data_IF_408778151071
#
_entry.id   IF_408778151071
#
_cell.length_a   1.000
_cell.length_b   1.000
_cell.length_c   1.000
_cell.angle_alpha   90.00
_cell.angle_beta   90.00
_cell.angle_gamma   90.00
#
_symmetry.space_group_name_H-M   'P 1'
#
loop_
_entity.id
_entity.type
_entity.pdbx_description
1 polymer ?
#
# COMPACT_ATOMS: atom_id res chain seq x y z
N UNK A 1 4.96 25.20 -15.47
CA UNK A 1 4.40 24.51 -13.85
C UNK A 1 5.75 23.46 -13.18
N UNK A 2 5.56 23.22 -12.43
CA UNK A 2 6.60 22.22 -11.41
C UNK A 2 4.72 21.63 -10.98
N UNK A 3 4.84 20.71 -11.41
CA UNK A 3 3.24 20.08 -10.81
C UNK A 3 4.40 19.36 -9.77
N UNK A 4 3.65 19.87 -8.56
CA UNK A 4 3.91 19.15 -7.00
C UNK A 4 3.02 17.91 -6.81
N UNK A 5 3.89 16.71 -8.17
CA UNK A 5 3.45 15.35 -8.06
C UNK A 5 3.41 15.01 -6.69
N UNK A 6 2.17 14.70 -6.38
CA UNK A 6 1.44 14.15 -4.98
C UNK A 6 1.86 12.58 -4.95
N UNK A 7 1.58 12.18 -3.68
CA UNK A 7 2.32 11.20 -3.31
C UNK A 7 0.61 10.25 -4.26
N UNK A 8 -0.48 10.63 -3.76
CA UNK A 8 -1.52 10.03 -4.19
C UNK A 8 -1.23 10.03 -5.89
N UNK A 9 -0.52 10.83 -6.64
CA UNK A 9 -0.91 10.98 -8.28
C UNK A 9 0.25 10.00 -8.53
N UNK A 10 1.49 9.69 -7.53
CA UNK A 10 2.51 8.32 -7.91
C UNK A 10 1.86 7.36 -7.67
N UNK A 11 0.79 6.82 -6.78
CA UNK A 11 0.23 5.95 -6.46
C UNK A 11 -1.00 5.10 -7.62
N UNK A 12 -1.34 6.32 -8.40
CA UNK A 12 -2.67 6.13 -9.61
C UNK A 12 -1.80 6.15 -11.01
N UNK A 13 -0.53 6.52 -11.06
CA UNK A 13 -0.04 7.18 -12.45
C UNK A 13 0.96 6.32 -13.16
N UNK A 14 1.25 5.87 -11.92
CA UNK A 14 2.68 4.81 -12.45
C UNK A 14 2.25 3.75 -11.58
N UNK A 15 3.03 2.37 -12.09
CA UNK A 15 3.59 1.24 -11.63
C UNK A 15 4.53 0.98 -10.48
N UNK A 16 4.11 0.50 -9.60
CA UNK A 16 5.17 0.61 -8.44
C UNK A 16 5.75 -0.36 -8.42
N UNK A 17 6.73 -0.77 -7.88
CA UNK A 17 7.60 -2.15 -7.70
C UNK A 17 7.74 -2.57 -6.25
N UNK A 18 8.24 -3.40 -5.64
CA UNK A 18 8.58 -3.67 -4.12
C UNK A 18 9.27 -2.93 -3.17
N UNK A 19 10.66 -2.87 -4.14
CA UNK A 19 11.82 -1.64 -3.71
C UNK A 19 11.79 -0.84 -3.21
N UNK A 20 10.32 -0.06 -4.17
CA UNK A 20 9.86 1.33 -3.83
C UNK A 20 9.74 1.38 -2.24
N UNK A 21 8.75 0.16 -1.69
CA UNK A 21 8.43 0.05 -0.63
C UNK A 21 9.17 -0.23 0.83
N UNK A 22 10.29 -0.89 0.29
CA UNK A 22 11.43 -1.43 1.04
C UNK A 22 12.63 -0.38 1.67
N UNK A 23 12.57 0.74 0.77
CA UNK A 23 13.37 2.00 1.19
C UNK A 23 12.37 2.82 2.08
N UNK A 24 10.85 2.71 2.51
CA UNK A 24 10.40 3.34 3.05
C UNK A 24 10.24 3.15 4.83
N UNK A 25 10.23 4.69 5.27
CA UNK A 25 10.26 4.25 6.71
C UNK A 25 8.92 3.97 7.33
N UNK A 26 8.59 3.56 8.59
CA UNK A 26 7.48 3.01 8.94
C UNK A 26 6.18 4.19 9.17
N UNK A 27 6.25 5.34 9.18
CA UNK A 27 6.05 6.48 8.82
C UNK A 27 4.95 7.04 7.51
N UNK A 28 6.22 6.69 6.67
CA UNK A 28 5.97 6.53 5.37
C UNK A 28 4.72 5.58 5.03
N UNK A 29 4.99 4.00 5.12
CA UNK A 29 4.50 3.36 4.99
C UNK A 29 2.89 3.93 5.54
N UNK A 30 2.59 3.80 6.51
CA UNK A 30 1.36 4.37 7.14
C UNK A 30 0.67 5.46 6.66
N UNK A 31 1.23 6.97 6.12
CA UNK A 31 0.90 7.33 5.27
C UNK A 31 0.10 7.00 3.98
N UNK A 32 0.88 6.18 3.27
CA UNK A 32 0.90 5.44 1.88
C UNK A 32 -0.83 4.29 2.19
N UNK A 33 -0.68 3.49 3.08
CA UNK A 33 -2.10 3.15 3.78
C UNK A 33 -3.09 4.13 4.03
N UNK A 34 -3.09 4.96 4.59
CA UNK A 34 -4.12 6.18 5.09
C UNK A 34 -4.42 6.52 3.40
N UNK A 35 -3.47 7.38 2.40
CA UNK A 35 -3.51 7.27 1.27
C UNK A 35 -4.56 6.41 0.22
N UNK A 36 -4.22 4.71 0.26
CA UNK A 36 -5.35 3.95 -0.13
C UNK A 36 -6.40 3.91 0.03
N UNK A 37 -6.36 3.60 1.76
CA UNK A 37 -8.02 3.84 2.34
C UNK A 37 -9.11 5.11 1.77
N UNK A 38 -8.23 6.28 1.53
CA UNK A 38 -8.91 7.68 0.95
C UNK A 38 -9.22 7.12 -0.03
N UNK A 39 -8.33 6.35 -0.76
CA UNK A 39 -8.89 6.60 -2.50
C UNK A 39 -9.55 5.72 -2.40
N UNK A 40 -9.77 4.37 -2.14
CA UNK A 40 -11.08 3.44 -2.11
C UNK A 40 -12.31 4.08 -2.08
N UNK A 41 -11.86 4.85 -0.84
CA UNK A 41 -13.08 5.49 0.12
C UNK A 41 -13.79 6.62 -0.75
N UNK A 42 -12.93 7.49 -1.45
CA UNK A 42 -13.16 8.47 -2.61
C UNK A 42 -14.35 7.55 -3.67
N UNK A 43 -13.80 6.35 -4.63
CA UNK A 43 -14.02 5.69 -5.36
C UNK A 43 -14.67 4.80 -5.38
N UNK A 44 -15.73 4.85 -4.16
CA UNK A 44 -16.62 3.76 -3.67
C UNK A 44 -16.12 2.30 -3.97
N UNK A 45 -15.15 2.28 -4.00
CA UNK A 45 -14.05 0.81 -4.14
C UNK A 45 -13.81 0.70 -5.55
N UNK A 46 -14.09 1.45 -6.58
CA UNK A 46 -14.15 1.63 -7.96
C UNK A 46 -12.26 1.68 -8.18
N UNK A 47 -11.32 1.06 -7.45
CA UNK A 47 -9.99 1.73 -7.95
C UNK A 47 -10.06 1.56 -9.42
N UNK A 48 -9.06 1.84 -10.07
CA UNK A 48 -7.92 2.09 -11.62
C UNK A 48 -7.16 0.55 -11.27
N UNK A 49 -7.05 0.36 -12.69
CA UNK A 49 -5.88 -0.94 -12.90
C UNK A 49 -4.89 -0.57 -12.36
N UNK A 50 -4.13 0.64 -12.24
CA UNK A 50 -3.40 0.84 -11.79
C UNK A 50 -3.15 0.66 -10.10
N UNK A 51 -4.35 1.63 -9.62
CA UNK A 51 -4.66 2.11 -8.37
C UNK A 51 -4.49 0.41 -7.24
N UNK A 52 -6.13 -0.63 -8.43
CA UNK A 52 -5.40 -1.87 -7.80
C UNK A 52 -4.24 -2.27 -7.78
N UNK A 53 -3.23 -2.17 -8.72
CA UNK A 53 -2.61 -3.27 -8.73
C UNK A 53 -1.31 -2.59 -7.37
N UNK A 54 -1.09 -1.49 -7.92
CA UNK A 54 -0.31 -0.67 -6.80
C UNK A 54 -0.59 -1.01 -5.12
N UNK A 55 -2.12 -1.18 -4.84
CA UNK A 55 -3.10 -1.44 -3.82
C UNK A 55 -2.64 -2.59 -3.06
N UNK A 56 -2.81 -4.13 -4.05
CA UNK A 56 -2.13 -5.00 -4.03
C UNK A 56 -0.90 -5.48 -3.64
N UNK A 57 0.01 -5.19 -4.35
CA UNK A 57 1.32 -4.92 -4.09
C UNK A 57 1.58 -4.00 -2.95
N UNK A 58 1.50 -3.24 -2.11
CA UNK A 58 1.48 -2.77 -1.27
C UNK A 58 0.63 -3.42 0.15
N UNK A 59 -0.34 -4.22 -0.32
CA UNK A 59 -0.74 -5.13 0.71
C UNK A 59 0.15 -6.40 0.82
N UNK A 60 0.45 -7.03 0.06
CA UNK A 60 1.67 -8.06 0.12
C UNK A 60 2.73 -7.55 1.03
N UNK A 61 3.33 -6.08 0.53
CA UNK A 61 4.37 -6.07 1.20
C UNK A 61 4.39 -5.85 2.69
N UNK A 62 2.85 -4.81 2.85
CA UNK A 62 2.93 -5.01 4.25
C UNK A 62 2.49 -6.22 5.23
N UNK A 63 1.94 -7.01 4.76
CA UNK A 63 1.85 -8.64 5.43
C UNK A 63 3.31 -9.00 5.39
N UNK A 64 4.28 -9.29 4.37
CA UNK A 64 5.22 -9.53 5.02
C UNK A 64 6.33 -8.80 5.80
N UNK A 65 6.26 -7.57 5.43
CA UNK A 65 6.81 -6.69 6.54
C UNK A 65 6.69 -6.69 7.91
N UNK A 66 5.28 -6.91 8.04
CA UNK A 66 4.33 -7.69 9.44
C UNK A 66 5.43 -8.83 10.14
N UNK A 67 4.96 -10.14 9.34
CA UNK A 67 5.81 -11.45 9.13
C UNK A 67 7.26 -10.88 9.57
N UNK A 68 8.02 -10.15 8.98
CA UNK A 68 9.43 -9.95 9.26
C UNK A 68 9.68 -9.29 10.90
N UNK A 69 8.47 -8.06 10.84
CA UNK A 69 9.23 -7.24 12.39
C UNK A 69 8.33 -8.22 13.30
N UNK A 70 7.31 -8.99 13.28
CA UNK A 70 6.69 -9.28 14.78
C UNK A 70 6.98 -11.13 14.79
N UNK A 71 7.36 -11.44 13.76
CA UNK A 71 7.70 -12.73 13.77
C UNK A 71 6.00 -13.93 13.97
N UNK A 72 5.11 -13.27 13.56
CA UNK A 72 4.03 -13.80 13.58
C UNK A 72 3.48 -14.27 12.04
N UNK A 73 3.20 -15.66 11.69
CA UNK A 73 2.65 -16.03 10.36
C UNK A 73 1.27 -15.14 10.46
N UNK A 74 0.73 -14.32 9.58
CA UNK A 74 -1.05 -13.79 9.64
C UNK A 74 -1.39 -14.95 9.50
N UNK A 75 -1.37 -16.27 8.87
CA UNK A 75 -2.11 -17.62 8.14
C UNK A 75 -2.45 -17.91 9.54
N UNK A 76 -1.92 -18.12 10.68
CA UNK A 76 -1.66 -18.72 11.74
C UNK A 76 -3.35 -17.77 12.55
N UNK A 77 -3.26 -16.54 12.24
CA UNK A 77 -4.34 -15.63 13.43
C UNK A 77 -5.32 -16.14 12.28
N UNK A 78 -5.49 -16.03 11.26
CA UNK A 78 -6.62 -16.03 9.98
C UNK A 78 -7.26 -17.27 10.40
N UNK A 79 -6.37 -18.29 10.94
CA UNK A 79 -7.27 -19.91 11.07
C UNK A 79 -8.06 -19.96 12.96
N UNK A 80 -7.35 -19.02 13.36
CA UNK A 80 -7.79 -18.63 14.87
C UNK A 80 -9.21 -17.92 15.24
N UNK A 81 -9.69 -17.51 14.05
CA UNK A 81 -11.19 -16.34 14.23
C UNK A 81 -12.24 -17.21 13.98
#
# INVERSE_FOLDING_TARGET
MYYAFGLRDLLSVAELNKEFFEELDTFQLNFIEMVFKQMIDSQMGLLTETEHYNYELFLEFSREHFQRTYGIDQDLIKKAG
#
